data_IF_731130851328
#
_entry.id   IF_731130851328
#
_cell.length_a   1.000
_cell.length_b   1.000
_cell.length_c   1.000
_cell.angle_alpha   90.00
_cell.angle_beta   90.00
_cell.angle_gamma   90.00
#
_symmetry.space_group_name_H-M   'P 1'
#
loop_
_entity.id
_entity.type
_entity.pdbx_description
1 polymer ?
#
# COMPACT_ATOMS: atom_id res chain seq x y z
N UNK A 1 -6.23 -7.18 17.37
CA UNK A 1 -5.28 -7.47 16.08
C UNK A 1 -4.15 -7.37 16.68
N UNK A 2 -3.20 -8.27 16.10
CA UNK A 2 -1.38 -8.35 16.42
C UNK A 2 -0.96 -7.12 15.07
N UNK A 3 0.08 -6.41 15.23
CA UNK A 3 0.92 -5.84 14.27
C UNK A 3 2.12 -6.15 14.25
N UNK A 4 2.07 -6.40 12.77
CA UNK A 4 3.79 -6.96 12.11
C UNK A 4 4.01 -6.31 11.25
N UNK A 5 5.65 -5.33 11.45
CA UNK A 5 6.41 -5.47 10.35
C UNK A 5 7.08 -6.38 9.45
N UNK A 6 7.69 -6.19 8.51
CA UNK A 6 8.93 -7.19 7.61
C UNK A 6 9.34 -6.08 6.57
N UNK A 7 10.74 -6.17 6.14
CA UNK A 7 11.43 -5.55 5.29
C UNK A 7 11.63 -6.59 4.05
N UNK A 8 11.11 -5.22 3.11
CA UNK A 8 10.96 -5.99 1.45
C UNK A 8 12.53 -5.75 1.03
N UNK A 9 13.05 -6.31 0.20
CA UNK A 9 14.11 -6.62 -0.39
C UNK A 9 13.73 -6.31 -1.82
N UNK A 10 14.02 -5.97 -3.15
CA UNK A 10 13.76 -6.27 -3.69
C UNK A 10 15.12 -6.87 -4.55
N UNK A 11 14.57 -7.90 -5.58
CA UNK A 11 15.63 -8.70 -6.25
C UNK A 11 15.72 -8.53 -8.05
N UNK A 12 14.55 -7.94 -8.49
CA UNK A 12 14.20 -7.17 -9.41
C UNK A 12 13.11 -6.06 -9.86
N UNK A 13 13.65 -5.21 -10.24
CA UNK A 13 13.17 -3.90 -10.70
C UNK A 13 11.13 -4.10 -10.60
N UNK A 14 10.40 -3.55 -10.17
CA UNK A 14 9.57 -3.21 -9.74
C UNK A 14 8.52 -2.58 -10.96
N UNK A 15 7.02 -2.62 -11.31
CA UNK A 15 6.93 -1.91 -12.30
C UNK A 15 5.17 -1.18 -11.58
N UNK A 16 4.71 -1.60 -10.65
CA UNK A 16 4.06 -0.79 -9.73
C UNK A 16 4.15 -0.95 -8.65
N UNK A 17 4.08 0.10 -7.90
CA UNK A 17 4.51 0.57 -6.17
C UNK A 17 4.03 -0.09 -5.39
N UNK A 18 4.62 -0.57 -4.31
CA UNK A 18 4.09 -1.64 -3.18
C UNK A 18 3.13 -0.77 -2.30
N UNK A 19 2.15 -0.80 -3.21
CA UNK A 19 0.42 -0.29 -2.10
C UNK A 19 -0.21 -1.39 -1.68
N UNK A 20 -0.87 -1.04 -0.39
CA UNK A 20 -1.34 -1.70 0.45
C UNK A 20 -2.36 -2.98 -0.04
N UNK A 21 -3.42 -2.50 -0.69
CA UNK A 21 -4.73 -2.51 -1.32
C UNK A 21 -4.49 -3.78 -2.80
N UNK A 22 -2.98 -3.54 -3.49
CA UNK A 22 -2.58 -4.47 -4.67
C UNK A 22 -2.24 -5.82 -3.88
N UNK A 23 -1.26 -5.13 -3.04
CA UNK A 23 -0.62 -6.41 -1.88
C UNK A 23 -1.61 -7.50 -1.09
N UNK A 24 -2.87 -6.57 -0.59
CA UNK A 24 -3.52 -7.49 -0.27
C UNK A 24 -4.19 -8.51 -1.15
N UNK A 25 -5.12 -7.85 -2.47
CA UNK A 25 -5.22 -8.42 -3.28
C UNK A 25 -4.21 -9.63 -4.30
N UNK A 26 -3.10 -9.83 -3.83
CA UNK A 26 -2.02 -10.50 -4.05
C UNK A 26 -1.85 -11.51 -3.19
N UNK A 27 -1.53 -11.69 -2.01
CA UNK A 27 -1.70 -12.37 -0.77
C UNK A 27 -3.25 -13.31 -1.07
N UNK A 28 -4.28 -12.37 -1.01
CA UNK A 28 -5.50 -13.09 -1.30
C UNK A 28 -5.32 -14.82 -2.60
N UNK A 29 -4.84 -14.35 -3.82
CA UNK A 29 -4.51 -15.36 -4.86
C UNK A 29 -3.72 -16.20 -4.12
N UNK A 30 -2.57 -15.73 -3.28
CA UNK A 30 -1.30 -16.74 -2.85
C UNK A 30 -2.13 -17.82 -2.04
N UNK A 31 -2.90 -17.42 -0.76
CA UNK A 31 -3.71 -17.99 -0.32
C UNK A 31 -4.50 -18.97 -0.63
N UNK A 32 -5.49 -18.19 -2.10
CA UNK A 32 -5.98 -19.44 -2.90
C UNK A 32 -5.39 -20.88 -3.39
N UNK A 33 -3.93 -20.95 -3.40
CA UNK A 33 -2.89 -21.26 -4.67
C UNK A 33 -2.48 -22.03 -3.37
N UNK A 34 -2.23 -21.63 -2.46
CA UNK A 34 -1.10 -22.41 -1.26
C UNK A 34 -1.70 -23.01 -0.23
N UNK A 35 -3.18 -22.49 0.08
CA UNK A 35 -4.27 -22.78 1.52
C UNK A 35 -5.20 -23.55 1.36
N UNK A 36 -5.70 -23.37 -0.38
CA UNK A 36 -6.97 -23.90 -1.12
C UNK A 36 -7.97 -22.56 -1.02
N UNK A 37 -9.15 -22.49 -1.86
CA UNK A 37 -10.28 -21.82 -2.30
C UNK A 37 -11.30 -21.57 -1.24
N UNK A 38 -11.54 -22.62 -0.21
CA UNK A 38 -12.07 -22.71 1.08
C UNK A 38 -11.65 -21.82 2.23
N UNK A 39 -10.18 -22.04 2.08
CA UNK A 39 -9.26 -21.37 3.09
C UNK A 39 -9.62 -19.75 3.29
N UNK A 40 -9.70 -19.45 2.09
CA UNK A 40 -9.55 -17.91 1.16
C UNK A 40 -11.27 -17.52 1.31
N UNK A 41 -11.91 -18.40 1.04
CA UNK A 41 -13.55 -18.08 1.48
C UNK A 41 -13.56 -17.78 2.62
N UNK A 42 -13.56 -19.11 3.50
CA UNK A 42 -13.72 -18.64 5.15
C UNK A 42 -13.10 -17.22 5.40
N UNK A 43 -12.00 -16.85 5.20
CA UNK A 43 -11.32 -15.46 5.82
C UNK A 43 -11.89 -14.40 5.25
N UNK A 44 -12.75 -14.35 4.03
CA UNK A 44 -13.20 -13.49 2.79
C UNK A 44 -14.59 -13.40 3.34
N UNK A 45 -15.14 -14.45 4.20
CA UNK A 45 -16.81 -14.39 4.35
C UNK A 45 -17.28 -13.07 5.45
N UNK A 46 -16.44 -12.51 6.25
CA UNK A 46 -16.92 -11.71 7.00
C UNK A 46 -15.85 -9.95 7.03
N UNK A 47 -15.19 -10.18 5.86
CA UNK A 47 -14.37 -9.30 5.69
C UNK A 47 -14.48 -7.76 5.88
N UNK A 48 -15.94 -7.45 5.45
CA UNK A 48 -16.69 -5.87 5.53
C UNK A 48 -16.87 -5.95 6.83
N UNK A 49 -17.29 -6.35 7.93
CA UNK A 49 -17.09 -6.43 9.03
C UNK A 49 -16.02 -6.39 10.04
N UNK A 50 -14.86 -7.34 9.91
CA UNK A 50 -13.94 -8.17 10.65
C UNK A 50 -12.98 -8.39 9.48
N UNK A 51 -11.91 -7.56 8.89
CA UNK A 51 -10.52 -7.65 8.52
C UNK A 51 -10.78 -8.73 8.58
N UNK A 52 -9.71 -10.17 8.27
CA UNK A 52 -8.75 -10.80 8.58
C UNK A 52 -7.28 -10.21 8.40
N UNK A 53 -6.99 -9.54 8.10
CA UNK A 53 -5.88 -9.05 7.73
C UNK A 53 -5.96 -7.59 6.72
N UNK A 54 -4.90 -6.33 6.85
CA UNK A 54 -4.88 -5.00 6.64
C UNK A 54 -3.16 -4.98 6.00
N UNK A 55 -3.33 -4.75 4.58
CA UNK A 55 -1.94 -4.27 4.77
C UNK A 55 -1.37 -2.97 4.34
N UNK A 56 -0.59 -2.41 4.67
CA UNK A 56 -0.26 -1.01 4.42
C UNK A 56 0.83 -0.96 3.08
N UNK A 57 1.07 0.18 2.55
CA UNK A 57 1.77 0.41 1.57
C UNK A 57 3.69 0.05 2.09
N UNK A 58 4.34 0.28 0.71
CA UNK A 58 5.71 0.05 1.37
C UNK A 58 6.44 1.38 1.37
N UNK A 59 6.89 1.46 2.75
CA UNK A 59 7.60 2.92 3.15
C UNK A 59 9.36 2.61 3.03
N UNK A 60 10.17 3.79 3.10
CA UNK A 60 11.79 3.69 3.24
C UNK A 60 11.62 2.97 4.95
N UNK A 61 12.72 2.10 5.36
CA UNK A 61 12.65 0.83 5.70
C UNK A 61 13.17 1.74 6.86
N UNK A 62 12.46 1.71 8.24
CA UNK A 62 12.11 2.70 9.69
C UNK A 62 11.91 3.93 9.42
N UNK A 63 11.31 4.52 8.33
CA UNK A 63 10.42 5.78 8.39
C UNK A 63 8.89 5.09 7.46
N UNK A 64 8.19 6.37 7.69
CA UNK A 64 6.95 6.96 7.30
C UNK A 64 6.60 8.02 6.68
N UNK A 65 6.18 7.77 5.79
CA UNK A 65 6.09 9.37 5.26
C UNK A 65 5.46 10.75 5.71
N UNK A 66 5.75 11.49 5.66
CA UNK A 66 5.02 12.89 6.35
C UNK A 66 3.41 12.75 6.00
N UNK A 67 2.72 13.39 7.45
CA UNK A 67 0.77 13.15 6.84
C UNK A 67 0.85 14.17 5.74
N UNK A 68 -0.36 13.89 4.89
CA UNK A 68 -0.82 14.76 4.24
C UNK A 68 -2.24 15.61 4.80
N UNK A 69 -0.93 16.52 5.08
CA UNK A 69 -2.01 18.25 6.26
C UNK A 69 -1.34 19.48 5.50
N UNK A 70 -1.99 20.17 5.97
CA UNK A 70 -1.72 21.76 4.98
C UNK A 70 -0.29 22.15 6.51
N UNK A 71 0.62 22.76 5.45
CA UNK A 71 1.93 22.94 6.06
C UNK A 71 1.92 23.93 7.16
N UNK A 72 0.94 24.58 7.82
CA UNK A 72 0.36 25.24 9.18
C UNK A 72 0.66 24.38 10.50
N UNK A 73 -0.01 23.25 9.91
CA UNK A 73 -0.33 22.64 11.03
C UNK A 73 0.69 21.40 11.15
N UNK A 74 1.65 21.24 10.21
CA UNK A 74 3.12 20.75 9.93
C UNK A 74 3.95 20.96 10.54
N UNK A 75 3.77 22.88 11.16
CA UNK A 75 4.88 23.64 11.88
C UNK A 75 5.74 24.15 10.24
N UNK A 76 5.46 24.08 8.99
CA UNK A 76 6.54 23.96 8.08
C UNK A 76 6.59 25.69 8.16
N UNK A 77 8.31 26.18 7.50
CA UNK A 77 8.05 27.89 7.25
C UNK A 77 7.88 27.55 5.62
N UNK A 78 6.90 28.59 5.16
CA UNK A 78 6.07 28.79 3.99
C UNK A 78 7.16 29.24 3.09
N UNK A 79 8.46 30.00 3.10
CA UNK A 79 9.33 30.59 3.00
C UNK A 79 10.24 29.54 1.74
N UNK A 80 10.28 28.55 3.38
CA UNK A 80 11.24 26.95 2.41
C UNK A 80 10.33 25.70 1.78
N UNK A 81 9.04 26.20 1.09
CA UNK A 81 8.42 25.47 0.45
C UNK A 81 9.01 24.45 -0.08
N UNK A 82 9.88 24.39 -1.70
CA UNK A 82 9.91 23.78 -2.36
C UNK A 82 11.56 22.51 -1.37
N UNK A 83 11.95 22.73 -0.57
CA UNK A 83 13.24 22.22 0.80
C UNK A 83 11.76 21.34 1.69
N UNK A 84 11.20 21.98 2.04
CA UNK A 84 9.98 20.99 3.04
C UNK A 84 9.23 19.69 2.25
N UNK A 85 8.87 20.37 1.02
CA UNK A 85 8.50 19.16 -0.22
C UNK A 85 9.42 18.32 -0.17
N UNK A 86 10.61 17.87 -0.57
CA UNK A 86 11.59 17.46 -0.39
C UNK A 86 12.09 16.11 0.78
N UNK A 87 10.99 17.03 2.08
CA UNK A 87 11.55 16.08 3.72
C UNK A 87 10.01 15.37 3.70
N UNK A 88 10.17 13.91 3.50
CA UNK A 88 9.02 13.23 3.23
C UNK A 88 8.65 12.08 4.38
N UNK A 89 10.19 12.31 4.93
CA UNK A 89 10.00 10.75 5.53
C UNK A 89 10.30 11.41 7.47
N UNK A 90 9.62 10.38 8.17
CA UNK A 90 9.83 10.70 9.16
C UNK A 90 10.21 9.19 10.08
N UNK A 91 10.73 8.96 11.22
CA UNK A 91 10.61 8.18 12.23
C UNK A 91 9.20 7.55 13.07
N UNK A 92 9.12 7.02 13.35
CA UNK A 92 7.56 6.33 13.96
C UNK A 92 7.78 7.41 15.13
N UNK A 93 8.61 7.55 15.93
CA UNK A 93 8.67 8.48 17.20
C UNK A 93 8.37 9.77 16.84
N UNK A 94 8.91 10.39 16.16
CA UNK A 94 8.48 11.68 15.67
C UNK A 94 7.25 11.86 15.15
N UNK A 95 6.89 11.17 13.95
CA UNK A 95 5.19 11.37 13.84
C UNK A 95 4.59 11.22 14.94
N UNK A 96 4.64 10.22 16.03
CA UNK A 96 3.73 9.86 16.93
C UNK A 96 3.91 11.17 17.66
N UNK A 97 5.09 12.07 18.00
CA UNK A 97 5.18 12.80 19.19
C UNK A 97 4.64 14.44 17.97
N UNK A 98 4.03 14.51 17.06
CA UNK A 98 3.70 15.82 16.12
C UNK A 98 4.62 16.43 15.93
N UNK A 99 6.63 15.82 15.79
CA UNK A 99 7.42 16.28 15.44
C UNK A 99 7.87 15.91 14.09
N UNK A 100 6.88 16.81 12.86
CA UNK A 100 6.91 16.72 11.40
C UNK A 100 8.17 17.73 11.07
N UNK A 101 8.78 18.80 11.64
CA UNK A 101 9.61 19.15 11.32
C UNK A 101 10.68 18.60 11.04
N UNK A 102 11.01 17.21 11.88
CA UNK A 102 11.91 16.63 11.64
C UNK A 102 12.17 15.68 10.68
N UNK A 103 11.19 15.83 9.64
CA UNK A 103 11.30 15.40 8.66
C UNK A 103 12.37 15.59 7.29
N UNK A 104 12.71 13.74 6.72
CA UNK A 104 14.29 13.96 6.42
C UNK A 104 13.87 13.67 5.11
N UNK A 105 15.18 13.82 3.99
CA UNK A 105 14.98 13.69 2.31
C UNK A 105 15.62 12.01 2.22
N UNK A 106 15.18 11.25 1.20
CA UNK A 106 15.51 9.93 1.41
C UNK A 106 16.74 9.95 1.07
N UNK A 107 17.71 10.42 0.76
CA UNK A 107 19.10 10.73 0.81
C UNK A 107 20.07 10.88 1.91
N UNK A 108 19.25 11.62 3.31
CA UNK A 108 19.92 11.53 4.23
C UNK A 108 19.62 9.97 5.23
N UNK A 109 18.32 9.44 5.12
CA UNK A 109 17.77 8.02 5.39
C UNK A 109 18.49 7.02 4.78
N UNK A 110 19.45 6.96 3.28
CA UNK A 110 20.29 6.30 2.46
C UNK A 110 18.69 5.50 1.50
N UNK A 111 17.97 6.00 1.61
CA UNK A 111 16.75 5.57 0.87
C UNK A 111 16.32 6.31 -0.50
N UNK A 112 16.53 5.33 -1.42
CA UNK A 112 16.98 5.80 -2.98
C UNK A 112 15.81 4.95 -3.51
N UNK A 113 14.89 6.07 -4.93
CA UNK A 113 14.13 5.22 -5.57
C UNK A 113 14.36 5.70 -6.97
N UNK A 114 14.82 5.11 -7.81
CA UNK A 114 15.07 5.39 -9.10
C UNK A 114 13.97 4.45 -10.21
N UNK A 115 13.16 5.84 -11.42
CA UNK A 115 12.35 5.43 -12.68
C UNK A 115 13.10 5.37 -13.69
N UNK A 116 12.89 4.21 -14.21
CA UNK A 116 13.75 4.38 -15.85
C UNK A 116 12.56 3.74 -16.40
N UNK A 117 12.80 4.49 -17.70
CA UNK A 117 12.11 3.96 -19.04
C UNK A 117 12.64 3.41 -19.82
N UNK A 118 12.18 1.88 -20.39
CA UNK A 118 12.58 1.55 -21.48
C UNK A 118 11.94 1.05 -21.97
N UNK A 119 12.30 1.29 -23.79
CA UNK A 119 11.58 0.71 -24.65
C UNK A 119 11.11 -0.81 -24.88
N UNK A 120 10.10 -1.18 -24.93
CA UNK A 120 10.01 -2.27 -25.42
C UNK A 120 9.28 -2.67 -27.16
N UNK A 121 9.22 -4.04 -27.89
CA UNK A 121 8.87 -3.90 -28.44
C UNK A 121 8.38 -4.98 -28.77
N UNK A 122 6.58 -5.18 -29.35
CA UNK A 122 6.71 -6.52 -29.70
C UNK A 122 7.04 -6.99 -31.47
N UNK A 123 6.94 -7.94 -31.34
CA UNK A 123 6.88 -8.42 -33.20
C UNK A 123 6.15 -9.57 -33.58
N UNK A 124 5.68 -9.07 -35.00
CA UNK A 124 4.56 -9.08 -35.58
C UNK A 124 5.22 -10.64 -36.16
N UNK A 125 4.86 -12.16 -35.48
CA UNK A 125 5.48 -13.14 -35.99
C UNK A 125 5.12 -13.65 -37.54
N UNK A 126 3.91 -12.78 -38.58
CA UNK A 126 3.99 -13.20 -39.62
C UNK A 126 4.88 -12.58 -40.59
N UNK A 127 5.16 -10.98 -40.22
CA UNK A 127 5.88 -10.52 -40.69
C UNK A 127 7.00 -9.80 -40.86
N UNK A 128 8.03 -10.16 -39.28
CA UNK A 128 9.03 -10.16 -38.21
C UNK A 128 8.98 -8.71 -38.01
N UNK A 129 8.37 -7.54 -38.44
CA UNK A 129 8.51 -5.95 -38.12
C UNK A 129 7.71 -6.05 -36.99
N UNK A 130 7.71 -4.74 -36.67
CA UNK A 130 7.38 -3.50 -35.70
C UNK A 130 5.97 -2.65 -36.66
N UNK A 131 4.76 -2.72 -36.40
CA UNK A 131 3.63 -1.74 -37.06
C UNK A 131 3.15 -0.94 -36.07
N UNK A 132 2.93 0.10 -37.34
CA UNK A 132 2.89 1.56 -36.67
C UNK A 132 1.59 1.69 -36.64
N UNK A 133 0.98 0.79 -36.94
CA UNK A 133 -0.93 0.44 -36.40
C UNK A 133 -1.53 0.23 -34.81
N UNK A 134 -0.53 0.82 -33.93
CA UNK A 134 -0.34 0.68 -32.75
C UNK A 134 -0.23 -0.89 -31.74
N UNK A 135 -0.91 -2.16 -32.70
CA UNK A 135 -0.72 -3.34 -31.71
C UNK A 135 0.91 -3.76 -31.58
N UNK A 136 1.62 -3.21 -32.34
CA UNK A 136 3.15 -3.73 -31.97
C UNK A 136 3.75 -2.65 -32.23
N UNK A 137 3.64 -1.69 -32.21
CA UNK A 137 4.49 -0.34 -32.02
C UNK A 137 5.26 -0.36 -30.70
N UNK A 138 5.70 0.11 -30.80
CA UNK A 138 6.77 0.63 -29.42
C UNK A 138 6.38 1.34 -28.47
N UNK A 139 6.55 0.67 -27.10
CA UNK A 139 5.97 1.17 -25.95
C UNK A 139 6.84 1.34 -24.81
N UNK A 140 6.70 2.68 -23.96
CA UNK A 140 7.64 2.17 -22.70
C UNK A 140 7.24 1.17 -21.67
N UNK A 141 7.99 0.87 -20.47
CA UNK A 141 7.91 0.08 -19.27
C UNK A 141 8.62 1.13 -18.87
N UNK A 142 7.66 1.82 -17.71
CA UNK A 142 8.24 2.59 -17.02
C UNK A 142 8.80 1.49 -15.62
N UNK A 143 10.40 1.22 -15.40
CA UNK A 143 10.76 0.38 -14.39
C UNK A 143 11.22 1.02 -12.99
N UNK A 144 10.90 0.35 -11.68
CA UNK A 144 11.45 1.04 -10.49
C UNK A 144 12.42 0.25 -9.40
N UNK A 145 13.25 0.92 -9.46
CA UNK A 145 14.33 0.52 -8.17
C UNK A 145 14.39 1.04 -7.08
N UNK A 146 14.30 0.26 -5.76
CA UNK A 146 14.12 1.27 -4.32
C UNK A 146 15.07 0.54 -4.09
N UNK A 147 15.74 0.82 -2.81
CA UNK A 147 15.97 0.54 -1.48
C UNK A 147 15.45 -0.66 -0.63
N UNK A 148 15.56 -0.58 0.30
CA UNK A 148 14.39 -2.13 1.34
C UNK A 148 13.00 -0.67 1.59
N UNK A 149 11.94 -1.62 2.03
CA UNK A 149 10.69 -0.71 2.36
C UNK A 149 10.38 -1.74 3.22
N UNK A 150 9.71 -1.57 4.41
CA UNK A 150 8.75 -1.75 5.45
C UNK A 150 7.59 -1.75 4.80
N UNK A 151 6.37 -2.73 4.96
CA UNK A 151 5.30 -2.82 5.11
C UNK A 151 5.12 -3.42 6.24
N UNK A 152 3.75 -3.10 7.01
CA UNK A 152 2.92 -3.16 8.33
C UNK A 152 1.53 -4.07 7.93
N UNK A 153 1.61 -5.25 8.89
CA UNK A 153 0.50 -6.04 8.28
C UNK A 153 -0.58 -6.44 9.90
N UNK A 154 -1.33 -5.70 9.50
CA UNK A 154 -2.45 -5.98 11.06
C UNK A 154 -3.40 -7.57 10.92
N UNK A 155 -3.09 -8.25 11.73
CA UNK A 155 -3.78 -9.76 11.76
C UNK A 155 -4.70 -9.86 12.60
N UNK A 156 -5.72 -10.60 12.29
CA UNK A 156 -6.35 -11.35 12.98
C UNK A 156 -6.17 -12.57 13.65
N UNK A 157 -6.60 -13.03 14.71
CA UNK A 157 -6.37 -14.41 15.07
C UNK A 157 -6.59 -15.36 14.01
N UNK A 158 -7.89 -14.95 13.49
CA UNK A 158 -7.88 -16.27 12.32
C UNK A 158 -7.22 -16.52 11.51
N UNK A 159 -6.14 -15.65 11.28
CA UNK A 159 -5.01 -15.50 10.08
C UNK A 159 -3.98 -15.60 11.02
N UNK A 160 -3.08 -17.21 10.98
CA UNK A 160 -2.04 -17.15 11.43
C UNK A 160 -0.75 -16.78 10.77
N UNK A 161 0.13 -16.36 11.40
CA UNK A 161 1.59 -16.10 10.66
C UNK A 161 2.11 -16.61 9.71
N UNK A 162 2.22 -18.46 10.30
CA UNK A 162 2.78 -18.84 9.47
C UNK A 162 2.05 -19.46 8.14
N UNK A 163 0.71 -19.12 8.05
CA UNK A 163 -0.25 -19.05 7.01
C UNK A 163 0.18 -17.77 6.03
N UNK A 164 0.43 -16.39 6.87
CA UNK A 164 1.05 -14.83 5.81
C UNK A 164 2.20 -16.03 5.28
N UNK A 165 3.02 -16.03 5.92
CA UNK A 165 4.21 -16.43 5.82
C UNK A 165 4.48 -17.35 4.46
N UNK A 166 3.73 -18.29 4.37
CA UNK A 166 3.80 -18.82 3.05
C UNK A 166 3.31 -18.23 1.88
N UNK A 167 2.02 -17.70 1.95
CA UNK A 167 1.26 -16.59 1.05
C UNK A 167 2.44 -15.85 0.78
N UNK A 168 2.83 -15.13 1.93
CA UNK A 168 3.74 -13.77 1.36
C UNK A 168 4.95 -14.68 0.52
N UNK A 169 5.89 -15.58 0.62
CA UNK A 169 7.04 -16.63 0.00
C UNK A 169 6.50 -16.85 -1.35
N UNK A 170 5.14 -17.23 -1.41
CA UNK A 170 4.04 -17.67 -2.94
C UNK A 170 4.57 -16.28 -3.76
N UNK A 171 3.94 -14.70 -2.95
CA UNK A 171 4.19 -13.56 -3.74
C UNK A 171 5.32 -12.78 -4.12
N UNK A 172 6.43 -13.42 -3.40
CA UNK A 172 7.98 -12.95 -3.08
C UNK A 172 8.74 -13.73 -4.55
N UNK A 173 7.99 -15.17 -4.46
CA UNK A 173 8.78 -15.98 -5.60
C UNK A 173 8.26 -15.70 -6.90
N UNK A 174 7.03 -15.32 -6.82
CA UNK A 174 5.81 -15.17 -8.56
C UNK A 174 6.05 -13.66 -8.85
N UNK A 175 6.59 -12.84 -7.75
CA UNK A 175 6.68 -11.67 -8.20
C UNK A 175 5.38 -10.35 -7.76
N UNK A 176 5.54 -9.26 -7.73
CA UNK A 176 4.54 -8.46 -7.36
C UNK A 176 3.87 -7.02 -8.28
N UNK A 177 2.38 -7.38 -8.53
CA UNK A 177 2.17 -6.25 -9.38
C UNK A 177 2.71 -6.59 -11.26
N UNK A 178 2.57 -5.78 -11.83
CA UNK A 178 2.48 -5.60 -13.07
C UNK A 178 3.86 -6.44 -13.89
N UNK A 179 3.48 -7.17 -14.81
CA UNK A 179 4.73 -8.06 -15.32
C UNK A 179 5.84 -9.12 -14.92
N UNK A 180 5.25 -9.45 -13.15
CA UNK A 180 5.52 -10.51 -12.91
C UNK A 180 5.98 -11.77 -13.95
N UNK A 181 5.30 -12.30 -14.31
CA UNK A 181 5.59 -12.78 -15.34
C UNK A 181 6.49 -13.35 -16.35
N UNK A 182 7.11 -12.01 -16.17
CA UNK A 182 8.55 -11.58 -16.99
C UNK A 182 9.46 -11.23 -16.09
N UNK A 183 9.16 -11.80 -15.16
CA UNK A 183 10.48 -11.54 -13.50
C UNK A 183 10.63 -10.43 -13.12
N UNK A 184 9.39 -9.57 -13.49
CA UNK A 184 9.22 -8.42 -12.54
C UNK A 184 8.95 -8.44 -11.26
N UNK A 185 9.10 -7.83 -10.05
CA UNK A 185 8.70 -7.68 -8.61
C UNK A 185 8.96 -8.42 -7.85
N UNK A 186 10.22 -9.38 -8.20
CA UNK A 186 10.48 -10.53 -7.48
C UNK A 186 11.62 -9.71 -5.99
N UNK A 187 10.80 -10.21 -4.94
CA UNK A 187 11.74 -9.71 -3.40
C UNK A 187 12.11 -11.12 -2.91
N UNK A 188 12.75 -10.43 -1.88
CA UNK A 188 13.25 -11.13 -0.42
C UNK A 188 12.66 -10.29 0.76
N UNK A 189 11.94 -10.99 1.81
CA UNK A 189 11.39 -10.46 2.96
C UNK A 189 12.63 -10.72 4.22
N UNK A 190 12.37 -9.91 5.19
CA UNK A 190 12.88 -10.35 6.81
C UNK A 190 11.71 -11.16 7.74
N UNK A 191 12.18 -11.81 8.26
CA UNK A 191 10.83 -12.15 9.49
C UNK A 191 10.30 -11.38 10.23
N UNK A 192 8.92 -11.48 10.51
CA UNK A 192 8.18 -10.32 10.99
C UNK A 192 8.05 -10.54 12.63
N UNK A 193 8.57 -9.21 12.54
CA UNK A 193 9.05 -8.42 14.28
C UNK A 193 7.29 -7.60 14.49
N UNK A 194 7.35 -8.57 15.36
CA UNK A 194 5.74 -7.52 16.20
C UNK A 194 5.85 -6.17 16.64
N UNK A 195 4.99 -5.37 16.15
CA UNK A 195 5.16 -4.01 16.83
C UNK A 195 4.25 -3.74 18.07
N UNK A 196 4.88 -3.03 18.85
CA UNK A 196 3.93 -2.15 20.08
C UNK A 196 4.16 -1.22 20.03
N UNK A 197 3.00 -0.39 19.20
CA UNK A 197 2.95 1.11 19.31
C UNK A 197 1.76 1.70 19.88
N UNK A 198 1.73 3.43 19.85
CA UNK A 198 0.66 4.26 20.85
C UNK A 198 -0.41 3.86 19.63
N UNK A 199 -1.61 3.43 20.34
CA UNK A 199 -3.06 3.39 20.16
C UNK A 199 -3.80 4.38 19.87
N UNK A 200 -3.58 5.43 20.99
CA UNK A 200 -4.52 6.72 21.43
C UNK A 200 -4.21 7.61 21.44
N UNK A 201 -5.30 8.45 20.58
CA UNK A 201 -4.95 9.47 20.33
C UNK A 201 -6.42 10.14 19.78
N UNK A 202 -6.55 11.38 19.19
CA UNK A 202 -7.44 12.35 18.28
C UNK A 202 -6.97 12.51 16.97
N UNK A 203 -5.93 11.74 16.58
CA UNK A 203 -5.64 11.91 15.72
C UNK A 203 -4.52 11.01 15.29
N UNK A 204 -4.84 10.52 13.60
CA UNK A 204 -4.16 8.91 13.47
C UNK A 204 -3.81 9.20 11.82
N UNK A 205 -3.24 8.74 11.33
CA UNK A 205 -2.55 9.15 10.10
C UNK A 205 -2.69 7.23 9.46
N UNK A 206 -3.08 7.10 8.27
CA UNK A 206 -3.28 6.25 7.69
C UNK A 206 -2.03 5.40 7.01
N UNK A 207 -1.46 4.38 6.75
CA UNK A 207 -1.18 3.46 5.82
C UNK A 207 -1.12 2.97 5.09
N UNK A 208 -2.57 3.43 4.53
CA UNK A 208 -2.47 2.35 3.00
C UNK A 208 -3.83 3.08 2.21
N UNK A 209 -3.98 3.48 1.00
CA UNK A 209 -5.42 3.69 0.67
C UNK A 209 -6.33 3.43 1.37
N UNK A 210 -7.49 4.19 1.44
CA UNK A 210 -8.65 3.91 2.34
C UNK A 210 -10.09 4.33 1.98
N UNK A 211 -11.11 3.78 2.02
CA UNK A 211 -12.69 4.32 2.09
C UNK A 211 -12.91 4.69 3.50
N UNK A 212 -13.45 5.99 3.87
CA UNK A 212 -14.05 5.91 5.37
C UNK A 212 -15.31 5.94 4.89
N UNK A 213 -15.48 5.43 6.57
CA UNK A 213 -17.21 5.18 6.71
C UNK A 213 -17.01 5.36 8.16
N UNK A 214 -16.67 6.23 8.46
CA UNK A 214 -16.95 7.22 9.82
C UNK A 214 -17.29 8.44 10.07
N UNK A 215 -18.54 8.63 10.29
CA UNK A 215 -19.36 9.92 11.02
C UNK A 215 -19.13 10.36 11.71
N UNK A 216 -17.83 10.26 12.96
CA UNK A 216 -17.40 10.64 14.12
C UNK A 216 -16.02 11.45 13.74
N UNK A 217 -15.97 11.62 12.37
CA UNK A 217 -14.64 12.64 12.16
C UNK A 217 -15.27 14.51 12.43
N UNK A 218 -13.91 15.14 12.96
CA UNK A 218 -14.10 16.10 13.14
C UNK A 218 -13.14 16.57 11.95
N UNK A 219 -11.95 16.14 11.26
CA UNK A 219 -11.79 16.90 9.84
C UNK A 219 -10.80 15.87 9.15
N UNK A 220 -10.85 15.56 8.33
CA UNK A 220 -10.19 14.64 7.33
C UNK A 220 -9.51 15.47 6.35
N UNK A 221 -7.95 14.93 6.33
CA UNK A 221 -7.18 15.58 5.62
C UNK A 221 -6.54 14.74 4.53
N UNK A 222 -6.54 14.63 3.14
CA UNK A 222 -6.38 13.46 2.27
C UNK A 222 -5.68 14.14 1.22
N UNK A 223 -5.08 13.56 0.09
CA UNK A 223 -4.86 13.12 -1.19
C UNK A 223 -6.00 12.20 -1.94
N UNK A 224 -6.62 12.40 -2.70
CA UNK A 224 -7.60 11.87 -3.83
C UNK A 224 -6.75 11.13 -4.40
N UNK A 225 -7.07 9.77 -4.82
CA UNK A 225 -7.04 8.28 -4.94
C UNK A 225 -7.25 7.20 -5.90
N UNK A 226 -7.34 7.54 -7.35
CA UNK A 226 -8.13 6.04 -8.04
C UNK A 226 -7.65 5.14 -8.66
N UNK A 227 -7.87 3.85 -7.68
CA UNK A 227 -7.71 2.80 -7.79
C UNK A 227 -8.34 2.28 -9.04
N UNK A 228 -7.69 2.24 -10.32
CA UNK A 228 -7.99 0.99 -11.61
C UNK A 228 -7.87 -0.47 -11.69
N UNK A 229 -8.28 -1.20 -11.03
CA UNK A 229 -8.15 -2.60 -10.46
C UNK A 229 -8.15 -3.60 -11.67
N UNK A 230 -7.55 -4.39 -11.74
CA UNK A 230 -7.62 -5.40 -12.73
C UNK A 230 -7.17 -6.61 -12.02
N UNK A 231 -8.18 -7.88 -12.22
CA UNK A 231 -8.02 -9.67 -11.57
C UNK A 231 -6.51 -9.36 -12.13
N UNK A 232 -5.81 -10.84 -11.65
CA UNK A 232 -4.50 -11.11 -11.66
C UNK A 232 -4.92 -12.89 -11.63
N UNK A 233 -4.35 -13.90 -11.83
CA UNK A 233 -4.57 -15.16 -12.09
C UNK A 233 -5.55 -16.12 -13.21
N UNK A 234 -6.06 -16.70 -12.65
CA UNK A 234 -6.86 -17.30 -13.62
C UNK A 234 -7.76 -16.54 -14.40
N UNK A 235 -8.79 -15.33 -13.54
CA UNK A 235 -9.23 -14.29 -14.00
C UNK A 235 -9.15 -13.02 -14.89
N UNK A 236 -7.57 -13.26 -15.36
CA UNK A 236 -6.69 -12.32 -16.08
C UNK A 236 -6.88 -12.52 -17.03
N UNK A 237 -7.89 -13.49 -18.08
CA UNK A 237 -8.12 -14.08 -19.16
C UNK A 237 -9.32 -13.57 -19.68
N UNK A 238 -10.13 -13.32 -18.82
CA UNK A 238 -11.81 -13.12 -19.08
C UNK A 238 -11.71 -11.58 -19.24
N UNK A 239 -12.65 -11.13 -18.04
CA UNK A 239 -13.14 -9.36 -18.11
C UNK A 239 -12.26 -9.06 -16.99
N UNK A 240 -10.66 -8.86 -16.84
CA UNK A 240 -9.90 -8.28 -16.10
C UNK A 240 -10.29 -7.16 -14.76
N UNK A 241 -11.10 -6.43 -16.20
CA UNK A 241 -10.89 -4.64 -15.52
C UNK A 241 -11.91 -4.83 -14.55
N UNK A 242 -12.18 -4.22 -13.32
CA UNK A 242 -12.61 -3.79 -11.73
C UNK A 242 -13.31 -2.39 -12.42
N UNK A 243 -14.58 -1.81 -11.66
CA UNK A 243 -14.73 -0.55 -11.41
C UNK A 243 -13.85 0.47 -10.94
N UNK A 244 -13.53 1.39 -11.36
CA UNK A 244 -12.42 1.98 -10.47
C UNK A 244 -13.71 2.91 -8.97
N UNK A 245 -12.32 2.90 -8.10
CA UNK A 245 -12.82 3.27 -6.46
C UNK A 245 -11.90 4.04 -6.24
N UNK A 246 -12.51 5.32 -5.82
CA UNK A 246 -11.93 6.49 -4.84
C UNK A 246 -12.04 6.17 -3.71
N UNK A 247 -10.68 6.64 -3.76
CA UNK A 247 -10.17 6.65 -1.91
C UNK A 247 -9.49 7.82 -1.49
N UNK A 248 -9.20 7.54 -0.29
CA UNK A 248 -7.89 8.82 -0.10
C UNK A 248 -6.78 7.78 0.02
N UNK A 249 -5.63 8.55 -0.16
CA UNK A 249 -3.97 8.18 0.02
C UNK A 249 -4.04 7.88 0.93
N UNK A 250 -2.60 6.83 0.80
CA UNK A 250 -2.04 6.60 2.36
C UNK A 250 -1.42 7.85 2.80
N UNK A 251 -0.77 7.76 4.16
CA UNK A 251 -0.63 9.48 4.68
C UNK A 251 -1.69 10.37 4.98
N UNK A 252 -2.89 9.61 4.52
CA UNK A 252 -4.20 10.81 4.94
C UNK A 252 -4.49 10.63 6.21
N UNK A 253 -5.26 11.78 7.34
CA UNK A 253 -4.93 11.91 8.64
C UNK A 253 -6.08 11.96 8.87
N UNK A 254 -6.79 11.45 9.52
CA UNK A 254 -8.33 11.74 10.54
C UNK A 254 -8.12 12.36 11.57
N UNK A 255 -9.05 13.39 12.29
CA UNK A 255 -9.31 13.54 13.60
C UNK A 255 -10.29 13.76 14.18
N UNK A 256 -10.42 13.12 15.05
CA UNK A 256 -11.91 13.12 16.25
C UNK A 256 -11.95 14.49 17.32
N UNK A 257 -13.04 14.28 17.24
CA UNK A 257 -13.04 14.92 18.60
C UNK A 257 -12.70 15.19 20.06
N UNK A 258 -12.58 13.01 20.37
CA UNK A 258 -11.91 13.17 21.72
C UNK A 258 -11.13 12.49 21.26
N UNK A 259 -10.03 11.85 22.08
CA UNK A 259 -9.10 10.93 22.47
C UNK A 259 -9.78 9.52 22.77
N UNK A 260 -9.31 8.95 21.25
CA UNK A 260 -10.26 7.33 21.39
C UNK A 260 -8.95 6.48 21.12
N UNK A 261 -9.27 5.21 21.15
CA UNK A 261 -8.35 4.18 20.71
C UNK A 261 -8.62 3.60 19.55
N UNK A 262 -7.28 3.35 18.51
CA UNK A 262 -8.02 2.82 16.94
C UNK A 262 -6.88 2.29 16.45
N UNK A 263 -7.05 1.18 16.03
CA UNK A 263 -5.90 0.38 15.34
C UNK A 263 -5.83 0.39 13.77
N UNK A 264 -7.28 0.69 12.81
CA UNK A 264 -7.50 0.65 11.39
C UNK A 264 -8.53 1.75 11.44
N UNK A 265 -8.80 1.50 10.30
CA UNK A 265 -10.10 2.31 9.63
C UNK A 265 -10.20 1.95 8.28
N UNK A 266 -11.68 2.41 8.27
CA UNK A 266 -12.37 1.91 6.55
C UNK A 266 -13.11 0.86 6.64
N UNK A 267 -13.64 0.52 5.06
CA UNK A 267 -14.48 -0.37 4.92
C UNK A 267 -13.79 -1.42 3.63
N UNK A 268 -14.36 -2.15 3.86
CA UNK A 268 -14.03 -3.87 2.34
C UNK A 268 -15.08 -3.00 1.43
N UNK A 269 -14.69 -3.35 0.00
CA UNK A 269 -15.25 -2.36 -1.14
C UNK A 269 -15.59 -3.74 -1.81
N UNK A 270 -17.26 -4.05 -1.88
CA UNK A 270 -17.51 -5.24 -3.00
C UNK A 270 -18.28 -4.54 -3.73
N UNK A 271 -19.04 -5.27 -5.40
CA UNK A 271 -19.76 -5.31 -6.29
C UNK A 271 -18.99 -3.72 -7.65
N UNK A 272 -17.46 -3.97 -7.49
CA UNK A 272 -16.62 -3.36 -8.18
C UNK A 272 -16.37 -4.41 -8.91
N UNK A 273 -17.00 -5.37 -9.30
CA UNK A 273 -16.48 -6.57 -10.21
C UNK A 273 -17.86 -7.05 -10.76
N UNK A 274 -17.22 -7.84 -12.00
CA UNK A 274 -18.26 -8.72 -12.74
C UNK A 274 -17.97 -9.87 -11.56
N UNK A 275 -17.15 -10.55 -10.88
CA UNK A 275 -17.10 -11.34 -10.27
C UNK A 275 -18.31 -11.10 -8.60
N UNK A 276 -19.05 -11.22 -8.11
CA UNK A 276 -19.74 -10.80 -6.67
C UNK A 276 -18.84 -11.02 -5.59
N UNK A 277 -17.82 -12.43 -5.33
CA UNK A 277 -17.19 -13.00 -4.73
C UNK A 277 -16.11 -11.76 -4.32
N UNK A 278 -15.55 -10.63 -5.45
CA UNK A 278 -14.25 -10.03 -5.45
C UNK A 278 -14.40 -8.69 -3.99
N UNK A 279 -13.35 -9.20 -3.15
CA UNK A 279 -13.17 -7.70 -2.18
C UNK A 279 -12.39 -7.06 -2.45
N UNK A 280 -12.14 -6.08 -2.32
CA UNK A 280 -11.06 -5.10 -2.18
C UNK A 280 -10.86 -4.50 -0.99
N UNK A 281 -9.70 -4.39 -0.75
CA UNK A 281 -9.55 -3.58 1.14
C UNK A 281 -9.40 -2.53 0.72
N UNK A 282 -10.48 -1.75 1.48
CA UNK A 282 -10.55 -0.33 1.77
C UNK A 282 -10.02 0.12 3.07
N UNK A 283 -9.67 -1.22 3.60
CA UNK A 283 -8.92 -0.52 5.07
C UNK A 283 -7.68 -0.14 5.27
N UNK A 284 -7.58 1.11 6.01
CA UNK A 284 -5.83 1.27 6.24
C UNK A 284 -5.34 1.01 7.97
N UNK A 285 -4.24 0.57 8.32
CA UNK A 285 -3.56 0.51 9.83
C UNK A 285 -3.79 1.98 9.97
N UNK A 286 -3.89 2.23 11.68
CA UNK A 286 -3.49 3.73 11.85
C UNK A 286 -2.25 3.78 12.63
N UNK A 287 -1.57 4.73 12.48
CA UNK A 287 -0.65 5.51 13.28
C UNK A 287 -0.88 6.53 13.89
N UNK A 288 -0.96 6.61 15.67
CA UNK A 288 -1.60 7.43 16.73
C UNK A 288 -0.32 8.79 15.94
N UNK A 289 -1.42 9.99 16.01
CA UNK A 289 -0.34 11.03 15.76
C UNK A 289 -0.46 12.45 16.74
N UNK A 290 -0.31 13.50 17.04
CA UNK A 290 -0.21 14.67 17.41
C UNK A 290 -0.11 16.00 16.59
N UNK A 291 -1.34 16.42 16.40
CA UNK A 291 -1.41 17.64 16.02
C UNK A 291 -1.07 18.94 17.17
N UNK A 292 0.23 19.48 16.89
CA UNK A 292 -0.01 20.33 17.95
C UNK A 292 -0.36 21.84 17.30
N UNK A 293 -1.48 22.44 17.56
CA UNK A 293 -1.98 23.63 16.69
C UNK A 293 -0.90 24.63 17.13
N UNK A 294 -0.66 25.12 15.83
CA UNK A 294 -0.05 26.03 15.23
C UNK A 294 -0.18 27.23 16.37
N UNK A 295 0.14 27.75 17.19
CA UNK A 295 -0.21 29.27 17.75
C UNK A 295 0.17 30.29 16.82
#
# INVERSE_FOLDING_TARGET
>A
MTLYKTTITPKSNFTTPLKGDTLFGQICWAIRYALGEDRLNELLSDYDKKPFLIVSDGFASGYLPKPSMPSHLLGENLELKKENRKKIWLSIEDLQSGNFKNAKIGGEIGYELTKTATIKNSINYLTFTTDDSGKFAPYALVEMKFSKQDIYLLLDDRFKLDELEKALETVAKSGYGKRASIGKGAFEYSAFEKLVIKKRSNAFMTLSPVVIDDENLKEFFYEPFTRFGKHGGGLANTNPFKSPILMADSSSVVVYNEICEKEYLGKAISGHSVNANTVHQGYSILIATEIKNAQ
#
